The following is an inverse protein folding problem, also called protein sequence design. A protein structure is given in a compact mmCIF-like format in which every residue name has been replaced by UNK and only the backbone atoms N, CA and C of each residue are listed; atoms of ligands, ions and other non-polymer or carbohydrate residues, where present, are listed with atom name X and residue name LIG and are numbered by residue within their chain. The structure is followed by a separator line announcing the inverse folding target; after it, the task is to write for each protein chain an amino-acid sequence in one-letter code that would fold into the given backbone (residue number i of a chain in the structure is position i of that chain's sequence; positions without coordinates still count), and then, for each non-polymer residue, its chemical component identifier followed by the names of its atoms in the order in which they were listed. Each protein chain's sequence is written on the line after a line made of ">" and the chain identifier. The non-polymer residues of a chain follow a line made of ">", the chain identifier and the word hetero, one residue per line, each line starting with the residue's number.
data_IF_688473569332
#
_entry.id   IF_688473569332
#
_cell.length_a   1.000
_cell.length_b   1.000
_cell.length_c   1.000
_cell.angle_alpha   90.00
_cell.angle_beta   90.00
_cell.angle_gamma   90.00
#
_symmetry.space_group_name_H-M   'P 1'
#
loop_
_entity.id
_entity.type
_entity.pdbx_description
1 polymer ?
#
# COMPACT_ATOMS: atom_id res chain seq x y z
N UNK A 1 0.17 -1.90 -4.44
CA UNK A 1 0.90 -0.37 -4.52
C UNK A 1 2.01 -0.24 -3.92
N UNK A 2 2.85 0.28 -3.95
CA UNK A 2 4.37 0.38 -3.10
C UNK A 2 5.35 -1.17 -4.05
N UNK A 3 5.11 -2.01 -5.10
CA UNK A 3 6.47 -2.51 -5.25
C UNK A 3 7.41 -2.10 -5.68
N UNK A 4 7.74 -0.64 -6.45
CA UNK A 4 8.53 0.03 -6.96
C UNK A 4 9.02 0.98 -5.96
N UNK A 5 10.30 2.08 -6.00
CA UNK A 5 10.13 3.34 -5.22
C UNK A 5 9.46 4.42 -6.79
N UNK A 6 8.50 5.38 -6.44
CA UNK A 6 7.71 6.51 -7.16
C UNK A 6 8.60 7.24 -7.54
N UNK A 7 8.35 7.61 -8.88
CA UNK A 7 9.07 8.41 -9.54
C UNK A 7 8.89 10.01 -8.99
N UNK A 8 9.07 10.70 -9.35
CA UNK A 8 8.60 11.96 -9.19
C UNK A 8 7.29 12.46 -9.64
N UNK A 9 6.84 12.45 -10.82
CA UNK A 9 5.89 12.54 -11.02
C UNK A 9 4.56 11.68 -10.19
N UNK A 10 5.01 10.46 -9.83
CA UNK A 10 4.24 9.49 -9.06
C UNK A 10 3.85 10.02 -7.90
N UNK A 11 5.03 10.48 -7.21
CA UNK A 11 4.58 11.28 -6.14
C UNK A 11 4.01 12.67 -6.14
N UNK A 12 3.76 13.37 -6.73
CA UNK A 12 3.10 14.37 -7.26
C UNK A 12 1.65 13.97 -7.46
N UNK A 13 1.60 13.02 -7.98
CA UNK A 13 0.25 13.05 -8.66
C UNK A 13 -0.30 12.10 -7.16
N UNK A 14 0.10 10.93 -6.14
CA UNK A 14 -0.14 10.58 -5.12
C UNK A 14 -0.46 11.61 -4.00
N UNK A 15 0.54 12.78 -4.25
CA UNK A 15 0.40 13.86 -3.00
C UNK A 15 -1.34 14.68 -3.44
N UNK A 16 -1.18 15.02 -4.90
CA UNK A 16 -2.61 15.58 -4.83
C UNK A 16 -3.85 15.20 -4.93
N UNK A 17 -3.75 13.75 -4.99
CA UNK A 17 -5.20 12.89 -4.80
C UNK A 17 -5.46 12.60 -3.28
N UNK A 18 -4.26 12.69 -2.05
CA UNK A 18 -4.50 12.21 -1.20
C UNK A 18 -5.07 13.87 -0.62
N UNK A 19 -4.27 14.84 -1.05
CA UNK A 19 -4.59 16.73 -0.54
C UNK A 19 -5.76 16.67 -0.48
N UNK A 20 -6.22 16.01 -1.96
CA UNK A 20 -8.17 16.88 -2.34
C UNK A 20 -9.02 15.69 -1.62
N UNK A 21 -8.56 14.42 -1.06
CA UNK A 21 -9.36 13.75 -0.56
C UNK A 21 -9.31 14.09 1.23
N UNK A 22 -8.81 14.79 2.02
CA UNK A 22 -8.20 14.60 2.85
C UNK A 22 -9.29 15.15 3.74
N UNK A 23 -9.75 15.18 4.97
CA UNK A 23 -10.50 15.38 5.47
C UNK A 23 -12.20 15.93 4.84
N UNK A 24 -11.99 15.46 3.91
CA UNK A 24 -13.47 15.11 3.12
C UNK A 24 -14.09 13.91 3.11
N UNK A 25 -13.45 12.78 2.07
CA UNK A 25 -13.78 11.61 1.81
C UNK A 25 -12.80 10.34 2.74
N UNK A 26 -13.70 9.53 2.82
CA UNK A 26 -12.78 7.79 3.45
C UNK A 26 -11.98 7.87 2.46
N UNK A 27 -10.66 6.97 2.58
CA UNK A 27 -9.65 6.24 1.76
C UNK A 27 -9.31 5.41 1.99
N UNK A 28 -9.38 3.92 1.66
CA UNK A 28 -8.88 2.72 1.49
C UNK A 28 -7.33 2.50 0.51
N UNK A 29 -6.66 1.84 1.54
CA UNK A 29 -5.02 1.75 0.70
C UNK A 29 -4.54 0.57 0.99
N UNK A 30 -4.53 -0.47 -0.34
CA UNK A 30 -4.05 -1.85 0.00
C UNK A 30 -2.58 -1.95 -0.37
N UNK A 31 -2.12 -1.94 0.61
CA UNK A 31 -0.47 -2.59 0.01
C UNK A 31 -0.02 -4.00 0.35
N UNK A 32 1.14 -4.36 0.00
CA UNK A 32 1.65 -5.31 -0.06
C UNK A 32 3.12 -5.55 1.23
N UNK A 33 3.68 -4.05 0.77
CA UNK A 33 4.37 -3.57 2.10
C UNK A 33 3.84 -3.10 2.98
N UNK A 34 4.35 -3.21 4.16
CA UNK A 34 4.08 -2.85 5.78
C UNK A 34 4.27 -1.49 5.34
N UNK A 35 3.26 -0.71 6.19
CA UNK A 35 3.67 0.54 6.22
C UNK A 35 4.94 1.39 6.70
N UNK A 36 5.44 1.08 7.76
CA UNK A 36 6.86 1.61 8.43
C UNK A 36 7.77 1.54 6.89
N UNK A 37 7.30 0.78 5.55
CA UNK A 37 8.32 0.63 4.72
C UNK A 37 7.97 1.86 3.80
N UNK A 38 6.94 2.36 4.01
CA UNK A 38 5.90 3.00 2.84
C UNK A 38 6.87 4.96 3.10
N UNK A 39 7.59 5.10 3.72
CA UNK A 39 8.22 6.27 3.66
C UNK A 39 9.69 6.22 2.64
N UNK A 40 10.54 4.87 2.57
CA UNK A 40 11.24 4.52 2.04
C UNK A 40 10.88 4.74 0.33
N UNK A 41 9.38 3.99 0.10
CA UNK A 41 9.00 3.60 -0.97
C UNK A 41 8.56 4.75 -1.48
N UNK A 42 8.00 5.73 -1.27
CA UNK A 42 7.15 6.86 -1.42
C UNK A 42 8.77 7.75 -1.98
N UNK A 43 9.91 7.72 -1.37
CA UNK A 43 11.05 8.53 -1.37
C UNK A 43 10.80 10.41 -1.50
N UNK A 44 12.00 10.77 -1.57
CA UNK A 44 12.10 12.55 -1.46
C UNK A 44 10.92 12.65 0.19
N UNK A 45 11.97 13.41 1.36
CA UNK A 45 11.57 13.06 2.66
C UNK A 45 9.93 14.35 2.65
N UNK A 46 10.14 15.24 2.01
CA UNK A 46 9.29 16.12 1.76
C UNK A 46 7.48 15.81 1.61
N UNK A 47 7.79 15.10 0.48
CA UNK A 47 6.32 14.49 0.18
C UNK A 47 6.02 12.75 0.97
N UNK A 48 7.03 12.03 1.26
CA UNK A 48 7.08 10.87 2.47
C UNK A 48 6.50 11.36 3.47
N UNK A 49 6.97 12.68 4.46
CA UNK A 49 6.25 12.74 5.66
C UNK A 49 4.83 13.52 4.94
N UNK A 50 4.36 14.53 3.97
CA UNK A 50 2.93 15.11 3.79
C UNK A 50 2.14 14.43 3.13
N UNK A 51 2.66 13.25 2.58
CA UNK A 51 1.64 12.05 2.06
C UNK A 51 0.99 11.39 3.89
N UNK A 52 2.01 10.67 3.90
CA UNK A 52 1.83 10.06 5.29
C UNK A 52 1.29 10.29 6.64
N UNK A 53 1.26 11.81 6.77
CA UNK A 53 0.50 13.08 7.53
C UNK A 53 -0.77 12.65 7.55
N UNK A 54 -0.95 12.86 6.13
CA UNK A 54 -2.60 12.80 5.60
C UNK A 54 -2.96 11.79 5.68
N UNK A 55 -2.51 10.53 4.97
CA UNK A 55 -2.99 8.94 5.08
C UNK A 55 -2.97 8.09 6.42
N UNK A 56 -1.88 7.95 7.20
CA UNK A 56 -1.59 7.41 8.20
C UNK A 56 -2.01 8.10 9.99
N UNK A 57 -2.05 9.33 9.55
CA UNK A 57 -2.31 9.90 11.01
C UNK A 57 -3.85 9.76 11.33
N UNK A 58 -4.93 9.08 11.01
CA UNK A 58 -6.21 8.56 11.23
C UNK A 58 -6.35 7.45 10.57
N UNK A 59 -6.04 6.81 10.03
CA UNK A 59 -6.00 5.63 9.31
C UNK A 59 -6.02 4.03 10.28
N UNK A 60 -6.91 2.97 10.24
CA UNK A 60 -7.17 2.46 10.75
C UNK A 60 -6.44 1.10 9.67
N UNK A 61 -5.12 0.65 10.68
CA UNK A 61 -4.35 -0.26 9.87
C UNK A 61 -4.79 -1.93 10.01
N UNK A 62 -4.97 -2.38 9.04
CA UNK A 62 -5.56 -4.07 9.23
C UNK A 62 -4.69 -4.62 8.48
N UNK A 63 -3.78 -5.01 8.92
CA UNK A 63 -2.51 -6.10 8.82
C UNK A 63 -3.46 -8.18 8.41
N UNK A 64 -3.27 -7.92 6.73
CA UNK A 64 -3.61 -9.21 6.54
C UNK A 64 -2.69 -10.53 6.86
N UNK A 65 -3.18 -11.52 6.82
CA UNK A 65 -2.00 -12.59 7.11
C UNK A 65 -2.89 -13.66 6.70
N UNK A 66 -2.33 -14.81 6.41
CA UNK A 66 -2.87 -15.96 5.76
C UNK A 66 -2.24 -16.32 4.39
N UNK A 67 -2.39 -17.44 3.99
CA UNK A 67 -2.34 -17.97 2.39
C UNK A 67 -3.14 -17.06 1.74
N UNK A 68 -2.31 -16.90 0.18
CA UNK A 68 -3.49 -16.88 -1.25
C UNK A 68 -4.85 -17.14 -1.10
N UNK A 69 -5.57 -16.53 -1.19
CA UNK A 69 -7.57 -17.33 -1.13
C UNK A 69 -7.59 -17.67 -2.80
N UNK A 70 -6.86 -16.61 -3.92
CA UNK A 70 -6.45 -17.45 -4.84
C UNK A 70 -6.22 -18.96 -5.26
N UNK A 71 -5.35 -19.47 -4.04
CA UNK A 71 -4.68 -20.73 -3.81
C UNK A 71 -5.50 -21.79 -3.25
N UNK A 72 -6.54 -20.91 -2.66
CA UNK A 72 -7.79 -22.29 -1.78
C UNK A 72 -8.73 -21.99 -2.54
N UNK A 73 -9.11 -21.07 -3.43
CA UNK A 73 -9.96 -21.57 -4.39
C UNK A 73 -9.68 -22.57 -5.64
N UNK A 74 -8.81 -22.23 -5.89
CA UNK A 74 -7.63 -23.50 -7.06
C UNK A 74 -7.49 -24.89 -5.77
N UNK A 75 -9.18 -25.69 -5.84
CA UNK A 75 -8.90 -26.78 -5.42
C UNK A 75 -8.16 -28.01 -6.97
N UNK A 76 -6.86 -27.28 -7.21
CA UNK A 76 -6.14 -28.09 -8.14
C UNK A 76 -4.49 -28.35 -7.46
N UNK A 77 -4.19 -28.18 -6.43
CA UNK A 77 -2.84 -28.69 -5.77
C UNK A 77 -3.19 -29.94 -4.52
N UNK A 78 -3.25 -31.11 -5.50
CA UNK A 78 -2.68 -32.19 -4.91
C UNK A 78 -1.49 -32.64 -5.75
N UNK A 79 -0.70 -31.60 -6.85
CA UNK A 79 -0.27 -31.62 -7.95
C UNK A 79 1.44 -31.53 -7.48
N UNK A 80 1.81 -30.41 -6.58
CA UNK A 80 3.12 -29.99 -6.16
C UNK A 80 3.98 -30.73 -4.76
N UNK A 81 3.24 -31.90 -4.28
CA UNK A 81 3.97 -32.46 -3.09
C UNK A 81 5.01 -33.27 -3.61
N UNK A 82 5.67 -33.17 -4.64
CA UNK A 82 6.75 -34.41 -5.13
C UNK A 82 7.51 -33.25 -6.18
N UNK A 83 8.66 -32.59 -5.82
CA UNK A 83 10.19 -32.60 -6.06
C UNK A 83 10.96 -32.20 -5.09
#
# INVERSE_FOLDING_TARGET
>A
WGMEMLDATERSNLLEVIDTRHGKLSTVVASQLPVDKWYGMIGEATFAEAILDRLIHRAIRLPLTGESMRKQQSNLTHADQNE
#
